data_IF_636957381502
#
_entry.id   IF_636957381502
#
_cell.length_a   1.000
_cell.length_b   1.000
_cell.length_c   1.000
_cell.angle_alpha   90.00
_cell.angle_beta   90.00
_cell.angle_gamma   90.00
#
_symmetry.space_group_name_H-M   'P 1'
#
loop_
_entity.id
_entity.type
_entity.pdbx_description
1 polymer ?
#
# COMPACT_ATOMS: atom_id res chain seq x y z
N UNK A 1 56.29 34.46 1.53
CA UNK A 1 55.13 35.81 2.12
C UNK A 1 54.10 35.80 1.03
N UNK A 2 52.71 36.28 1.60
CA UNK A 2 51.07 35.84 0.75
C UNK A 2 50.63 34.69 0.68
N UNK A 3 49.60 34.10 1.79
CA UNK A 3 48.80 34.09 2.65
C UNK A 3 47.46 34.32 1.41
N UNK A 4 46.86 33.18 1.74
CA UNK A 4 45.25 33.34 2.04
C UNK A 4 44.45 33.86 0.63
N UNK A 5 43.37 32.74 0.26
CA UNK A 5 42.17 32.85 0.50
C UNK A 5 41.39 31.13 0.54
N UNK A 6 41.24 30.86 0.73
CA UNK A 6 40.24 29.58 0.87
C UNK A 6 38.96 29.88 0.94
N UNK A 7 38.23 30.73 -0.34
CA UNK A 7 36.85 31.29 0.24
C UNK A 7 35.65 30.23 0.31
N UNK A 8 35.75 29.85 1.65
CA UNK A 8 34.58 28.87 2.15
C UNK A 8 33.13 28.99 1.59
N UNK A 9 32.73 28.89 0.54
CA UNK A 9 31.30 28.91 0.41
C UNK A 9 30.08 28.95 1.06
N UNK A 10 29.64 29.76 2.06
CA UNK A 10 28.49 30.01 2.91
C UNK A 10 27.74 28.97 2.66
N UNK A 11 28.00 28.14 3.79
CA UNK A 11 26.10 27.25 3.85
C UNK A 11 24.83 28.04 4.01
N UNK A 12 24.13 28.56 3.54
CA UNK A 12 23.01 29.21 3.54
C UNK A 12 22.14 28.54 4.65
N UNK A 13 21.81 29.20 5.70
CA UNK A 13 21.50 28.20 7.12
C UNK A 13 19.80 28.26 6.56
N UNK A 14 19.41 28.81 5.82
CA UNK A 14 17.69 29.05 6.09
C UNK A 14 16.76 28.34 5.27
N UNK A 15 17.08 26.98 5.03
CA UNK A 15 16.47 25.66 5.18
C UNK A 15 16.84 24.70 6.11
N UNK A 16 16.56 25.16 7.15
CA UNK A 16 16.00 23.49 8.04
C UNK A 16 14.80 23.31 7.45
N UNK A 17 14.75 21.89 6.64
CA UNK A 17 13.59 21.45 6.31
C UNK A 17 13.49 20.37 7.62
N UNK A 18 13.14 20.88 8.53
CA UNK A 18 12.16 20.26 9.63
C UNK A 18 11.40 19.07 8.90
N UNK A 19 12.28 17.64 9.09
CA UNK A 19 12.21 16.29 8.63
C UNK A 19 11.65 16.22 10.03
N UNK A 20 9.85 16.80 10.31
CA UNK A 20 9.59 15.90 11.27
C UNK A 20 9.68 14.32 11.47
N UNK A 21 9.56 13.48 12.76
CA UNK A 21 10.20 12.47 12.76
C UNK A 21 8.82 12.13 12.31
N UNK A 22 7.41 12.57 12.63
CA UNK A 22 5.82 12.44 12.24
C UNK A 22 6.09 12.01 10.50
N UNK A 23 6.93 12.67 9.52
CA UNK A 23 7.16 12.46 8.46
C UNK A 23 7.79 11.04 7.76
N UNK A 24 8.41 10.37 8.46
CA UNK A 24 9.52 9.30 9.01
C UNK A 24 8.80 8.21 8.79
N UNK A 25 7.68 8.73 9.60
CA UNK A 25 6.56 7.50 9.93
C UNK A 25 5.39 7.30 8.81
N UNK A 26 5.01 8.76 7.99
CA UNK A 26 4.13 8.50 6.99
C UNK A 26 4.63 8.38 5.48
N UNK A 27 6.05 7.53 5.81
CA UNK A 27 6.18 6.67 4.71
C UNK A 27 6.39 5.34 4.61
N UNK A 28 5.33 4.75 5.51
CA UNK A 28 4.75 3.60 5.65
C UNK A 28 3.55 4.12 4.32
N UNK A 29 3.90 3.39 3.50
CA UNK A 29 3.52 3.60 2.14
C UNK A 29 1.70 3.01 1.98
N UNK A 30 0.74 4.59 2.54
CA UNK A 30 -0.64 4.01 2.82
C UNK A 30 -1.20 4.12 1.54
N UNK A 31 -0.62 3.04 0.72
CA UNK A 31 -1.25 3.24 -0.89
C UNK A 31 -2.78 2.37 -0.67
N UNK A 32 -3.01 2.10 0.26
CA UNK A 32 -4.20 1.37 0.69
C UNK A 32 -5.34 2.01 1.51
N UNK A 33 -4.80 3.69 1.71
CA UNK A 33 -5.54 4.10 2.98
C UNK A 33 -7.17 4.25 2.38
N UNK A 34 -8.02 4.17 3.22
CA UNK A 34 -9.25 4.08 3.39
C UNK A 34 -9.75 3.11 2.34
N UNK A 35 -9.41 2.08 1.92
CA UNK A 35 -9.62 1.39 1.04
C UNK A 35 -9.78 -0.45 1.80
N UNK A 36 -11.14 -0.93 1.65
CA UNK A 36 -11.54 -2.16 2.39
C UNK A 36 -11.18 -3.32 1.41
N UNK A 37 -11.15 -4.04 2.09
CA UNK A 37 -10.49 -5.60 1.21
C UNK A 37 -11.08 -6.76 1.90
N UNK A 38 -11.46 -7.77 1.44
CA UNK A 38 -11.96 -9.16 1.61
C UNK A 38 -11.27 -10.25 1.11
N UNK A 39 -10.92 -11.00 1.66
CA UNK A 39 -10.21 -12.29 1.64
C UNK A 39 -11.14 -13.48 1.13
N UNK A 40 -10.92 -13.77 -0.12
CA UNK A 40 -11.43 -15.39 -0.87
C UNK A 40 -10.84 -16.23 -0.99
N UNK A 41 -11.26 -17.21 -0.72
CA UNK A 41 -10.99 -18.92 -0.82
C UNK A 41 -9.34 -18.97 -0.48
N UNK A 42 -8.78 -18.27 0.03
CA UNK A 42 -7.32 -18.36 1.08
C UNK A 42 -7.79 -19.23 1.72
N UNK A 43 -6.84 -20.13 2.57
CA UNK A 43 -6.50 -21.13 3.77
C UNK A 43 -6.23 -20.03 5.21
N UNK A 44 -6.77 -20.31 6.79
CA UNK A 44 -6.15 -19.52 7.67
C UNK A 44 -4.72 -19.20 7.49
N UNK A 45 -3.89 -20.19 7.43
CA UNK A 45 -2.38 -19.97 6.80
C UNK A 45 -2.13 -18.90 5.53
N UNK A 46 -3.11 -18.72 4.77
CA UNK A 46 -2.60 -17.81 3.72
C UNK A 46 -3.26 -16.66 4.12
N UNK A 47 -4.08 -16.50 4.93
CA UNK A 47 -5.12 -15.10 5.47
C UNK A 47 -4.14 -14.28 6.26
N UNK A 48 -3.53 -14.64 6.96
CA UNK A 48 -2.59 -13.94 8.06
C UNK A 48 -1.30 -13.06 7.27
N UNK A 49 -0.41 -13.86 6.45
CA UNK A 49 0.33 -12.90 5.60
C UNK A 49 -0.54 -12.25 4.69
N UNK A 50 -1.44 -12.34 4.16
CA UNK A 50 -2.20 -11.51 3.42
C UNK A 50 -2.72 -10.32 3.63
N UNK A 51 -3.08 -10.28 5.21
CA UNK A 51 -3.88 -9.53 6.11
C UNK A 51 -2.73 -8.41 6.27
N UNK A 52 -1.95 -9.16 6.84
CA UNK A 52 -0.37 -8.31 7.46
C UNK A 52 -0.38 -7.58 6.41
N UNK A 53 0.27 -7.72 4.95
CA UNK A 53 0.57 -6.86 4.37
C UNK A 53 -0.36 -5.92 3.91
N UNK A 54 -1.52 -6.14 4.03
CA UNK A 54 -3.02 -5.31 3.59
C UNK A 54 -3.19 -3.99 4.70
N UNK A 55 -3.00 -4.25 6.26
CA UNK A 55 -2.70 -3.45 7.29
C UNK A 55 -1.61 -2.72 7.71
N UNK A 56 -0.44 -3.35 6.45
CA UNK A 56 1.09 -2.49 7.06
C UNK A 56 0.84 -1.33 5.66
N UNK A 57 0.18 -1.83 4.92
CA UNK A 57 -0.02 -0.61 3.86
C UNK A 57 -1.04 0.37 4.02
N UNK A 58 -2.01 0.48 4.89
CA UNK A 58 -2.76 1.03 5.32
C UNK A 58 -4.37 0.95 4.97
N UNK A 59 -4.48 -0.56 4.27
CA UNK A 59 -5.76 -0.89 4.13
C UNK A 59 -6.55 -1.85 5.37
N UNK A 60 -7.78 -1.60 5.30
CA UNK A 60 -8.94 -2.39 6.05
C UNK A 60 -9.28 -3.85 5.52
N UNK A 61 -9.16 -4.95 6.62
CA UNK A 61 -9.74 -6.35 6.31
C UNK A 61 -11.38 -6.37 6.80
N UNK A 62 -12.18 -6.48 5.78
CA UNK A 62 -13.59 -6.27 6.23
C UNK A 62 -14.25 -7.56 5.92
N UNK A 63 -14.93 -8.15 6.42
CA UNK A 63 -16.14 -9.54 6.59
C UNK A 63 -17.61 -8.94 5.45
N UNK A 64 -17.55 -7.54 5.47
CA UNK A 64 -19.10 -6.75 5.00
C UNK A 64 -18.94 -7.28 2.92
N UNK A 65 -20.24 -7.41 2.80
CA UNK A 65 -20.53 -7.53 1.71
C UNK A 65 -19.61 -6.56 0.76
N UNK A 66 -19.64 -4.98 1.09
CA UNK A 66 -19.42 -4.01 0.66
C UNK A 66 -18.07 -3.54 1.16
N UNK A 67 -16.87 -3.76 -0.06
CA UNK A 67 -15.68 -3.77 0.05
C UNK A 67 -14.94 -2.96 -1.73
N UNK A 68 -14.07 -2.31 -0.97
CA UNK A 68 -13.72 -1.70 -2.13
C UNK A 68 -12.89 -2.66 -3.16
N UNK A 69 -12.44 -3.88 -2.57
CA UNK A 69 -11.57 -4.70 -3.50
C UNK A 69 -11.88 -6.12 -2.75
N UNK A 70 -12.44 -7.23 -3.52
CA UNK A 70 -12.03 -8.84 -3.15
C UNK A 70 -11.30 -9.24 -3.27
N UNK A 71 -10.22 -9.61 -2.74
CA UNK A 71 -8.77 -10.68 -3.20
C UNK A 71 -9.24 -11.83 -3.13
N UNK A 72 -9.09 -12.51 -4.24
CA UNK A 72 -9.24 -14.06 -4.37
C UNK A 72 -8.21 -14.97 -4.88
N UNK A 73 -8.58 -15.57 -4.47
CA UNK A 73 -7.15 -16.95 -4.46
C UNK A 73 -8.04 -17.25 -6.23
N UNK A 74 -6.84 -17.78 -7.49
CA UNK A 74 -7.21 -18.67 -8.58
C UNK A 74 -8.57 -19.80 -8.16
N UNK A 75 -7.97 -20.83 -6.88
CA UNK A 75 -8.83 -21.87 -6.66
C UNK A 75 -10.16 -21.33 -6.53
N UNK A 76 -10.40 -20.58 -6.38
CA UNK A 76 -11.50 -19.97 -5.37
C UNK A 76 -12.54 -20.26 -6.78
N UNK A 77 -13.81 -20.66 -6.37
CA UNK A 77 -15.21 -21.43 -7.23
C UNK A 77 -16.30 -21.24 -6.15
N UNK A 78 -16.38 -19.69 -5.17
CA UNK A 78 -17.44 -20.11 -4.67
C UNK A 78 -18.13 -19.15 -5.34
N UNK A 79 -19.67 -19.26 -5.10
CA UNK A 79 -20.63 -18.74 -5.48
C UNK A 79 -20.47 -16.99 -5.17
N UNK A 80 -19.77 -16.48 -3.99
CA UNK A 80 -19.94 -14.58 -4.73
C UNK A 80 -19.41 -14.34 -5.14
N UNK A 81 -17.96 -15.32 -6.10
CA UNK A 81 -16.74 -14.74 -6.80
C UNK A 81 -17.54 -14.35 -7.99
N UNK A 82 -18.50 -13.97 -8.98
CA UNK A 82 -19.44 -14.01 -9.69
C UNK A 82 -19.94 -12.61 -9.05
N UNK A 83 -20.47 -12.39 -8.02
CA UNK A 83 -21.18 -11.13 -7.49
C UNK A 83 -19.58 -9.83 -7.35
N UNK A 84 -18.52 -10.31 -7.41
CA UNK A 84 -17.69 -9.23 -6.88
C UNK A 84 -17.02 -8.85 -8.34
N UNK A 85 -16.94 -9.87 -8.81
CA UNK A 85 -16.92 -9.72 -10.47
C UNK A 85 -17.27 -8.76 -11.33
N UNK A 86 -19.30 -9.25 -11.00
CA UNK A 86 -19.94 -7.56 -11.82
C UNK A 86 -20.07 -6.57 -11.20
N UNK A 87 -19.39 -6.26 -9.80
CA UNK A 87 -19.37 -5.04 -9.17
C UNK A 87 -18.23 -4.92 -9.16
N UNK A 88 -17.34 -5.16 -10.32
CA UNK A 88 -15.62 -4.69 -11.03
C UNK A 88 -14.94 -4.49 -9.75
N UNK A 89 -14.69 -5.11 -8.29
CA UNK A 89 -13.83 -4.64 -7.32
C UNK A 89 -13.19 -6.65 -6.93
N UNK A 90 -13.15 -7.32 -8.26
CA UNK A 90 -12.75 -8.51 -7.99
C UNK A 90 -10.86 -8.12 -8.60
N UNK A 91 -9.98 -8.94 -7.45
CA UNK A 91 -8.79 -8.49 -7.55
C UNK A 91 -8.00 -9.85 -7.16
N UNK A 92 -6.85 -10.70 -8.17
CA UNK A 92 -6.01 -11.51 -7.51
C UNK A 92 -4.87 -11.30 -6.65
N UNK A 93 -4.50 -12.20 -5.90
CA UNK A 93 -3.05 -12.04 -5.00
C UNK A 93 -2.18 -11.20 -5.72
N UNK A 94 -1.88 -11.37 -7.10
CA UNK A 94 -1.17 -11.04 -7.87
C UNK A 94 -1.50 -9.36 -8.29
N UNK A 95 -2.75 -9.12 -8.21
CA UNK A 95 -2.67 -7.33 -8.40
C UNK A 95 -1.98 -7.20 -7.20
N UNK A 96 -2.75 -7.46 -5.78
CA UNK A 96 -2.27 -6.80 -4.67
C UNK A 96 -0.69 -7.03 -4.80
N UNK A 97 0.04 -7.63 -4.66
CA UNK A 97 1.67 -8.05 -5.12
C UNK A 97 2.05 -7.26 -5.84
N UNK A 98 1.31 -6.50 -6.74
CA UNK A 98 1.99 -5.74 -8.00
C UNK A 98 1.58 -4.34 -7.31
N UNK A 99 0.51 -3.77 -6.72
CA UNK A 99 0.50 -2.52 -5.91
C UNK A 99 1.74 -2.44 -4.72
N UNK A 100 1.80 -3.14 -4.28
CA UNK A 100 3.13 -3.69 -3.25
C UNK A 100 4.21 -3.28 -3.80
N UNK A 101 4.63 -3.72 -4.93
CA UNK A 101 5.85 -3.89 -5.70
C UNK A 101 5.90 -2.69 -6.48
N UNK A 102 4.92 -2.01 -6.70
CA UNK A 102 4.94 -0.58 -7.39
C UNK A 102 4.66 0.32 -6.70
N UNK A 103 4.90 0.36 -5.12
CA UNK A 103 3.66 1.33 -4.27
C UNK A 103 3.06 2.03 -4.73
N UNK A 104 2.20 1.52 -5.26
CA UNK A 104 0.91 2.52 -6.15
C UNK A 104 -0.40 1.47 -5.84
N UNK A 105 -1.36 2.17 -5.87
CA UNK A 105 -2.81 1.84 -6.08
C UNK A 105 -3.48 1.77 -7.56
N UNK A 106 -3.26 0.70 -8.37
CA UNK A 106 -3.19 0.10 -9.68
C UNK A 106 -4.57 -0.06 -10.04
N UNK A 107 -5.27 0.84 -10.11
CA UNK A 107 -6.79 0.64 -10.56
C UNK A 107 -6.97 0.37 -11.90
N UNK A 108 -8.00 -0.75 -12.62
CA UNK A 108 -8.19 -1.32 -13.46
C UNK A 108 -9.00 -0.44 -14.18
N UNK A 109 -8.68 -0.24 -15.46
CA UNK A 109 -9.73 0.24 -16.57
C UNK A 109 -10.45 -0.31 -16.86
#
# INVERSE_FOLDING_TARGET
MAEDEWQETTLNPKKRVSVDIADINDKRTNIFSDKTFKLLGFSTEQREPIRAIIEDNGGEISNKKDVDFAIMSEEFKGASKKTYEERGCARSLKWLCQCIYYNELIIPR
#
